data_IF_086106538308
#
_entry.id   IF_086106538308
#
_cell.length_a   1.000
_cell.length_b   1.000
_cell.length_c   1.000
_cell.angle_alpha   90.00
_cell.angle_beta   90.00
_cell.angle_gamma   90.00
#
_symmetry.space_group_name_H-M   'P 1'
#
loop_
_entity.id
_entity.type
_entity.pdbx_description
1 polymer ?
#
# COMPACT_ATOMS: atom_id res chain seq x y z
N UNK A 1 -50.13 14.88 29.40
CA UNK A 1 -50.05 15.85 28.71
C UNK A 1 -50.04 17.42 29.32
N UNK A 2 -49.01 18.13 29.47
CA UNK A 2 -48.42 19.11 28.43
C UNK A 2 -49.05 20.31 28.70
N UNK A 3 -47.61 21.05 29.26
CA UNK A 3 -47.11 22.23 28.51
C UNK A 3 -48.06 23.55 28.55
N UNK A 4 -47.22 24.36 29.59
CA UNK A 4 -46.51 25.84 29.37
C UNK A 4 -47.41 27.18 28.91
N UNK A 5 -47.20 28.17 29.55
CA UNK A 5 -46.62 29.26 29.17
C UNK A 5 -46.90 30.43 30.01
N UNK A 6 -45.50 31.96 29.78
CA UNK A 6 -45.68 33.07 29.90
C UNK A 6 -45.39 33.96 31.22
N UNK A 7 -44.62 34.97 31.19
CA UNK A 7 -44.16 36.00 31.76
C UNK A 7 -44.28 37.03 32.44
N UNK A 8 -43.07 37.35 33.24
CA UNK A 8 -42.54 38.62 33.44
C UNK A 8 -43.43 39.29 34.73
N UNK A 9 -42.62 40.72 35.34
CA UNK A 9 -42.02 41.63 35.11
C UNK A 9 -40.52 42.45 35.51
N UNK A 10 -39.83 43.16 35.17
CA UNK A 10 -38.91 43.73 35.53
C UNK A 10 -39.33 45.53 35.83
N UNK A 11 -38.87 46.41 36.79
CA UNK A 11 -38.04 47.13 36.60
C UNK A 11 -37.31 47.77 37.80
N UNK A 12 -36.35 48.35 38.12
CA UNK A 12 -36.08 49.75 39.11
C UNK A 12 -35.08 49.49 39.90
N UNK A 13 -33.76 49.49 39.87
CA UNK A 13 -32.60 50.21 41.12
C UNK A 13 -31.80 51.65 40.22
N UNK A 14 -32.14 53.03 39.58
CA UNK A 14 -31.12 53.61 39.23
C UNK A 14 -30.77 54.31 40.36
N UNK A 15 -29.70 54.36 39.18
CA UNK A 15 -29.02 55.96 39.37
C UNK A 15 -28.28 56.29 40.95
N UNK A 16 -27.31 56.83 41.06
CA UNK A 16 -26.67 58.43 41.32
C UNK A 16 -25.73 58.09 42.42
N UNK A 17 -24.14 57.99 41.64
CA UNK A 17 -23.47 59.28 40.97
C UNK A 17 -23.82 60.42 42.20
N UNK A 18 -22.50 60.73 42.67
CA UNK A 18 -21.82 62.12 42.51
C UNK A 18 -22.40 62.54 43.91
N UNK A 19 -20.97 62.20 44.85
CA UNK A 19 -20.09 63.87 45.22
C UNK A 19 -19.94 63.33 46.64
N UNK A 20 -18.14 63.47 46.24
CA UNK A 20 -17.72 64.80 46.93
C UNK A 20 -17.52 64.91 48.30
N UNK A 21 -16.24 65.47 48.42
CA UNK A 21 -15.48 66.47 48.89
C UNK A 21 -15.76 65.57 50.78
N UNK A 22 -14.94 65.86 51.23
CA UNK A 22 -14.23 66.92 52.84
C UNK A 22 -14.38 67.00 53.45
N UNK A 23 -13.74 66.29 54.98
CA UNK A 23 -12.62 66.87 55.20
C UNK A 23 -13.17 67.65 56.84
N UNK A 24 -12.38 66.78 57.87
CA UNK A 24 -12.30 67.10 59.20
C UNK A 24 -13.86 67.69 60.30
N UNK A 25 -13.83 66.70 61.06
CA UNK A 25 -13.25 67.08 62.20
C UNK A 25 -13.79 66.15 63.54
N UNK A 26 -12.89 65.60 64.00
CA UNK A 26 -12.50 65.22 65.28
C UNK A 26 -13.41 65.00 66.22
N UNK A 27 -12.61 64.13 67.06
CA UNK A 27 -12.86 63.64 68.68
C UNK A 27 -14.05 62.84 68.89
N UNK A 28 -13.76 61.52 69.82
CA UNK A 28 -14.29 60.79 70.91
C UNK A 28 -12.75 59.45 71.09
N UNK A 29 -12.14 59.39 71.30
CA UNK A 29 -11.59 59.03 72.90
C UNK A 29 -11.89 57.74 73.18
N UNK A 30 -10.41 57.33 73.56
CA UNK A 30 -10.78 55.93 74.47
C UNK A 30 -10.99 54.46 74.15
N UNK A 31 -9.68 53.46 73.97
CA UNK A 31 -8.99 52.62 74.83
C UNK A 31 -7.87 51.62 74.24
N UNK A 32 -6.51 52.15 74.62
CA UNK A 32 -5.82 51.63 74.37
C UNK A 32 -5.45 49.67 75.00
N UNK A 33 -5.33 49.10 74.37
CA UNK A 33 -4.87 47.60 74.54
C UNK A 33 -3.46 47.61 74.32
N UNK A 34 -2.50 46.91 74.71
CA UNK A 34 -0.92 46.78 74.16
C UNK A 34 -0.91 45.77 73.33
N UNK A 35 0.07 45.96 72.54
CA UNK A 35 0.33 45.37 70.68
C UNK A 35 0.58 43.82 71.46
N UNK A 36 0.02 42.94 70.45
CA UNK A 36 0.37 41.37 70.57
C UNK A 36 1.73 41.51 69.91
N UNK A 37 2.66 40.72 70.31
CA UNK A 37 4.05 40.54 69.77
C UNK A 37 4.24 39.72 68.81
N UNK A 38 4.64 40.57 67.44
CA UNK A 38 4.69 39.55 66.46
C UNK A 38 5.43 38.97 66.65
N UNK A 39 4.70 37.39 66.05
CA UNK A 39 5.91 36.51 65.54
C UNK A 39 6.80 36.91 64.33
N UNK A 40 8.24 36.72 64.48
CA UNK A 40 9.13 37.20 63.47
C UNK A 40 8.71 36.37 62.21
N UNK A 41 9.26 37.21 60.66
CA UNK A 41 8.97 36.24 59.85
C UNK A 41 10.11 35.09 59.83
N UNK A 42 9.66 34.51 59.80
CA UNK A 42 10.25 32.85 59.67
C UNK A 42 10.10 32.63 58.12
N UNK A 43 11.41 32.57 57.75
CA UNK A 43 11.47 31.77 55.95
C UNK A 43 10.89 31.07 56.43
N UNK A 44 9.72 31.34 54.85
CA UNK A 44 9.19 30.07 54.46
C UNK A 44 10.15 29.32 53.49
N UNK A 45 10.66 28.10 53.54
CA UNK A 45 11.17 26.99 52.86
C UNK A 45 10.20 27.23 51.62
N UNK A 46 10.90 27.78 50.30
CA UNK A 46 10.42 27.69 49.20
C UNK A 46 9.92 26.12 48.95
N UNK A 47 8.97 25.30 48.83
CA UNK A 47 8.85 23.72 48.28
C UNK A 47 10.03 23.58 48.02
N UNK A 48 10.84 22.15 48.07
CA UNK A 48 11.88 21.36 48.10
C UNK A 48 11.04 21.06 46.43
N UNK A 49 11.89 21.83 45.45
CA UNK A 49 11.67 21.22 43.91
C UNK A 49 12.00 19.80 43.67
N UNK A 50 11.09 18.53 44.26
CA UNK A 50 11.07 17.19 43.56
C UNK A 50 11.96 17.26 42.42
N UNK A 51 13.32 16.83 42.31
CA UNK A 51 13.84 16.70 40.91
C UNK A 51 12.86 16.10 40.07
N UNK A 52 12.16 16.94 39.16
CA UNK A 52 11.56 15.90 38.06
C UNK A 52 12.75 15.05 37.81
N UNK A 53 12.20 13.53 37.48
CA UNK A 53 13.17 12.87 37.17
C UNK A 53 13.20 12.64 35.44
N UNK A 54 14.39 12.98 35.41
CA UNK A 54 15.19 13.37 34.76
C UNK A 54 14.70 12.24 33.51
N UNK A 55 14.13 11.91 32.05
CA UNK A 55 13.50 10.96 31.36
C UNK A 55 14.72 9.63 31.49
N UNK A 56 14.58 9.08 32.36
CA UNK A 56 15.92 7.66 31.83
C UNK A 56 15.82 7.50 30.27
N UNK A 57 16.76 7.53 29.62
CA UNK A 57 16.62 7.18 28.63
C UNK A 57 15.96 6.08 28.19
N UNK A 58 15.10 5.61 27.10
CA UNK A 58 14.48 4.39 26.72
C UNK A 58 15.11 3.16 27.12
N UNK A 59 14.52 2.37 27.84
CA UNK A 59 15.03 1.11 27.57
C UNK A 59 15.79 0.38 26.34
N UNK A 60 16.23 -0.41 26.71
CA UNK A 60 16.22 -1.55 25.17
C UNK A 60 15.21 -1.96 24.99
N UNK A 61 14.37 -2.41 25.13
CA UNK A 61 13.01 -3.34 25.38
C UNK A 61 11.83 -1.88 25.00
N UNK A 62 11.96 -0.59 25.35
CA UNK A 62 11.01 0.43 24.98
C UNK A 62 11.39 0.47 23.30
N UNK A 63 12.94 0.68 23.31
CA UNK A 63 13.64 0.78 22.15
C UNK A 63 13.07 -0.25 20.73
N UNK A 64 13.34 -1.70 21.11
CA UNK A 64 12.56 -2.53 20.39
C UNK A 64 11.40 -2.30 20.06
N UNK A 65 10.79 -2.38 20.74
CA UNK A 65 8.61 -2.26 21.09
C UNK A 65 8.72 -1.63 19.98
N UNK A 66 9.05 0.18 19.93
CA UNK A 66 8.62 1.39 19.09
C UNK A 66 9.35 0.69 17.57
N UNK A 67 10.27 0.35 17.55
CA UNK A 67 10.71 -0.36 16.55
C UNK A 67 9.89 -1.48 15.43
N UNK A 68 9.55 -2.18 16.23
CA UNK A 68 8.86 -3.58 15.73
C UNK A 68 7.09 -3.06 15.56
N UNK A 69 6.76 -1.68 16.31
CA UNK A 69 4.95 -1.66 16.20
C UNK A 69 5.91 -0.79 15.28
N UNK A 70 6.75 0.30 15.07
CA UNK A 70 6.62 1.00 13.35
C UNK A 70 6.38 -0.23 12.45
N UNK A 71 7.35 -1.17 12.54
CA UNK A 71 7.58 -2.04 11.71
C UNK A 71 5.83 -2.68 10.78
N UNK A 72 5.17 -2.71 12.34
CA UNK A 72 3.76 -3.65 12.12
C UNK A 72 3.06 -2.78 11.26
N UNK A 73 3.47 -1.17 11.55
CA UNK A 73 2.52 -0.30 11.21
C UNK A 73 3.06 0.21 9.23
N UNK A 74 4.34 -0.28 9.25
CA UNK A 74 4.51 0.09 8.15
C UNK A 74 5.29 1.52 8.08
N UNK A 75 5.58 1.74 9.33
CA UNK A 75 6.32 3.27 9.09
C UNK A 75 7.47 2.97 9.08
N UNK A 76 8.52 3.31 7.91
CA UNK A 76 9.60 2.78 7.83
C UNK A 76 10.39 3.97 8.01
N UNK A 77 9.68 5.67 8.09
CA UNK A 77 10.73 6.83 8.42
C UNK A 77 10.76 6.28 10.38
N UNK A 78 9.81 6.02 10.65
CA UNK A 78 10.15 6.19 12.17
C UNK A 78 11.15 4.63 12.74
N UNK A 79 10.96 3.40 11.96
CA UNK A 79 12.08 2.72 12.07
C UNK A 79 13.25 3.51 11.44
N UNK A 80 13.60 3.77 10.75
CA UNK A 80 14.64 4.79 9.97
C UNK A 80 15.59 5.48 11.07
N UNK A 81 14.51 6.57 11.93
CA UNK A 81 14.87 7.36 12.66
C UNK A 81 15.63 6.79 14.07
N UNK A 82 15.34 5.31 14.16
CA UNK A 82 15.51 4.72 15.39
C UNK A 82 17.18 3.95 15.59
N UNK A 83 17.74 4.11 13.82
CA UNK A 83 18.71 3.35 13.33
C UNK A 83 20.20 3.67 14.23
N UNK A 84 21.02 3.04 14.24
CA UNK A 84 22.41 3.55 15.35
C UNK A 84 23.19 4.64 13.79
N UNK A 85 23.78 5.62 14.61
CA UNK A 85 24.70 6.13 13.67
C UNK A 85 24.98 5.70 12.74
N UNK A 86 25.99 4.64 12.71
CA UNK A 86 26.44 3.85 12.18
C UNK A 86 25.96 3.52 10.79
N UNK A 87 24.99 2.84 11.53
CA UNK A 87 23.59 2.25 10.07
C UNK A 87 23.37 3.47 9.38
N UNK A 88 23.40 4.57 9.78
CA UNK A 88 22.71 5.51 9.21
C UNK A 88 23.84 6.47 8.04
N UNK A 89 24.88 5.88 8.73
CA UNK A 89 25.86 6.56 7.65
C UNK A 89 26.40 5.74 6.69
N UNK A 90 25.72 4.37 6.38
CA UNK A 90 25.95 3.47 5.34
C UNK A 90 25.22 3.43 4.63
N UNK A 91 23.61 3.45 4.80
CA UNK A 91 22.76 3.73 4.23
C UNK A 91 21.66 4.95 4.90
N UNK A 92 21.03 5.14 3.80
CA UNK A 92 19.90 6.24 3.50
C UNK A 92 18.35 5.73 3.66
N UNK A 93 17.44 6.83 4.31
CA UNK A 93 16.44 6.13 4.55
C UNK A 93 15.34 5.52 3.65
N UNK A 94 15.38 5.89 2.53
CA UNK A 94 15.30 5.51 1.49
C UNK A 94 15.51 4.28 0.99
N UNK A 95 16.75 3.29 0.71
CA UNK A 95 17.19 2.43 0.58
C UNK A 95 16.93 1.59 1.21
N UNK A 96 16.58 2.28 2.82
CA UNK A 96 16.05 1.35 4.06
C UNK A 96 14.53 0.72 3.80
N UNK A 97 13.92 1.97 2.99
CA UNK A 97 12.28 1.68 2.91
C UNK A 97 12.16 0.65 2.13
N UNK A 98 13.51 0.73 0.97
CA UNK A 98 13.04 -0.14 -0.51
C UNK A 98 13.58 -1.55 -0.17
N UNK A 99 14.32 -1.67 0.95
CA UNK A 99 14.73 -3.03 1.20
C UNK A 99 13.73 -4.14 2.11
N UNK A 100 13.39 -3.00 2.68
CA UNK A 100 11.45 -3.80 3.83
C UNK A 100 10.50 -3.78 2.98
N UNK A 101 10.17 -3.09 1.72
CA UNK A 101 9.65 -2.80 1.03
C UNK A 101 9.39 -3.96 -0.14
N UNK A 102 10.51 -4.38 -0.60
CA UNK A 102 11.22 -5.17 -1.62
C UNK A 102 10.97 -6.77 -1.15
N UNK A 103 10.94 -6.51 0.22
CA UNK A 103 11.06 -8.48 1.35
C UNK A 103 9.35 -8.29 1.37
N UNK A 104 8.47 -7.31 1.79
CA UNK A 104 7.54 -7.63 1.77
C UNK A 104 6.26 -7.79 0.57
N UNK A 105 7.00 -7.01 -0.88
CA UNK A 105 6.50 -6.62 -2.23
C UNK A 105 6.52 -9.30 -2.35
N UNK A 106 8.15 -9.45 -2.33
CA UNK A 106 8.70 -10.58 -3.09
C UNK A 106 8.57 -11.76 -2.17
N UNK A 107 7.72 -11.23 -0.86
CA UNK A 107 7.33 -12.60 0.21
C UNK A 107 6.06 -12.56 -0.31
N UNK A 108 5.40 -12.51 -0.58
CA UNK A 108 3.88 -11.44 -1.04
C UNK A 108 2.81 -11.31 0.72
N UNK A 109 3.66 -10.48 1.42
CA UNK A 109 3.21 -10.48 2.66
C UNK A 109 2.47 -9.37 3.02
N UNK A 110 1.10 -9.47 3.71
CA UNK A 110 -0.08 -8.81 3.59
C UNK A 110 0.03 -8.23 5.22
N UNK A 111 0.96 -9.41 5.86
CA UNK A 111 0.41 -8.82 7.19
C UNK A 111 1.98 -9.46 7.89
N UNK A 112 2.52 -8.18 9.19
CA UNK A 112 3.57 -8.53 10.31
C UNK A 112 2.89 -8.23 11.41
N UNK A 113 3.44 -9.60 12.09
CA UNK A 113 3.16 -9.47 13.48
C UNK A 113 4.55 -9.82 14.30
N UNK A 114 4.59 -9.32 15.74
CA UNK A 114 5.58 -9.36 15.99
C UNK A 114 5.38 -9.17 17.75
N UNK A 115 6.36 -10.59 18.59
CA UNK A 115 5.95 -10.50 20.00
C UNK A 115 7.95 -10.89 20.29
N UNK A 116 8.00 -9.81 21.24
CA UNK A 116 8.90 -9.15 22.30
C UNK A 116 9.38 -10.86 22.81
N UNK A 117 10.63 -11.49 23.26
CA UNK A 117 10.14 -12.37 23.78
C UNK A 117 11.41 -12.05 25.32
N UNK A 118 12.68 -11.78 25.10
CA UNK A 118 13.34 -11.56 25.94
C UNK A 118 13.82 -10.30 25.71
N UNK A 119 14.88 -10.16 26.67
CA UNK A 119 16.13 -8.88 26.89
C UNK A 119 17.42 -9.12 27.23
N UNK A 120 18.47 -9.00 26.71
CA UNK A 120 20.03 -9.30 27.39
C UNK A 120 20.87 -7.81 27.07
N UNK A 121 20.96 -8.02 28.47
CA UNK A 121 21.75 -6.21 28.36
C UNK A 121 22.98 -6.70 29.14
N UNK A 122 24.20 -5.94 28.04
CA UNK A 122 25.62 -6.01 28.16
C UNK A 122 26.16 -4.61 28.09
N UNK A 123 26.22 -4.26 29.03
CA UNK A 123 27.07 -3.07 29.14
C UNK A 123 26.82 -2.17 27.91
N UNK A 124 27.27 -1.38 27.35
CA UNK A 124 26.94 -0.62 26.21
C UNK A 124 26.12 -1.31 24.40
N UNK A 125 25.74 -2.87 24.89
CA UNK A 125 25.05 -3.52 23.72
C UNK A 125 23.88 -3.84 24.12
N UNK A 126 22.87 -4.35 23.69
CA UNK A 126 21.79 -5.06 24.18
C UNK A 126 20.94 -6.17 23.26
N UNK A 127 20.83 -7.47 22.93
CA UNK A 127 20.00 -8.19 22.27
C UNK A 127 18.60 -8.36 22.80
N UNK A 128 17.82 -8.03 21.83
CA UNK A 128 16.35 -8.20 22.27
C UNK A 128 15.47 -9.42 21.82
N UNK A 129 15.40 -10.45 22.48
CA UNK A 129 14.64 -12.04 20.97
C UNK A 129 13.59 -11.12 20.86
N UNK A 130 12.79 -12.03 19.86
CA UNK A 130 11.38 -11.34 19.39
C UNK A 130 10.89 -12.44 18.32
N UNK A 131 9.71 -13.03 18.67
CA UNK A 131 8.84 -13.87 17.39
C UNK A 131 8.42 -12.80 16.39
N UNK A 132 8.47 -13.27 15.21
CA UNK A 132 8.72 -12.58 13.87
C UNK A 132 7.21 -13.65 13.44
N UNK A 133 6.02 -13.08 13.03
CA UNK A 133 4.78 -13.69 11.82
C UNK A 133 5.00 -12.98 10.94
N UNK A 134 5.16 -13.69 9.69
CA UNK A 134 4.33 -12.85 8.47
C UNK A 134 3.63 -13.50 7.57
N UNK A 135 2.07 -13.33 7.70
CA UNK A 135 1.16 -13.60 6.80
C UNK A 135 1.25 -13.60 5.52
N UNK A 136 1.48 -14.28 4.21
CA UNK A 136 1.39 -14.08 3.32
C UNK A 136 0.44 -14.76 2.21
N UNK A 137 0.33 -13.86 1.19
CA UNK A 137 -1.04 -14.32 0.26
C UNK A 137 -0.79 -15.53 -0.44
N UNK A 138 0.46 -16.23 -0.42
CA UNK A 138 0.35 -17.36 -1.31
C UNK A 138 0.97 -18.63 -0.39
N UNK A 139 1.89 -18.25 0.04
CA UNK A 139 2.62 -19.66 0.93
C UNK A 139 2.55 -19.42 2.07
N UNK A 140 1.19 -18.71 3.14
CA UNK A 140 0.81 -19.24 4.00
C UNK A 140 1.06 -18.65 5.58
N UNK A 141 1.55 -18.81 6.64
CA UNK A 141 2.32 -17.92 7.32
C UNK A 141 3.57 -18.29 7.67
N UNK A 142 4.77 -17.31 7.36
CA UNK A 142 6.10 -17.62 7.90
C UNK A 142 6.35 -17.46 9.37
N UNK A 143 6.84 -17.87 10.17
CA UNK A 143 7.10 -17.87 11.55
C UNK A 143 8.95 -18.07 11.82
N UNK A 144 9.17 -16.91 12.45
CA UNK A 144 10.96 -17.63 13.22
C UNK A 144 10.82 -16.79 14.17
N UNK A 145 11.63 -17.43 15.27
CA UNK A 145 12.43 -16.58 16.30
C UNK A 145 13.77 -15.85 15.89
N UNK A 146 13.93 -14.24 16.28
CA UNK A 146 14.92 -13.50 15.37
C UNK A 146 15.68 -12.60 16.87
N UNK A 147 16.90 -11.64 16.58
CA UNK A 147 17.60 -11.27 17.78
C UNK A 147 17.53 -9.60 17.15
N UNK A 148 17.23 -8.59 17.41
CA UNK A 148 17.56 -7.03 17.25
C UNK A 148 18.69 -6.71 18.07
N UNK A 149 19.89 -6.60 17.91
CA UNK A 149 21.14 -5.56 18.15
C UNK A 149 20.51 -4.27 18.59
N UNK A 150 20.79 -3.84 19.82
CA UNK A 150 21.40 -2.75 19.60
C UNK A 150 22.65 -1.92 20.32
N UNK A 151 22.29 -0.89 20.11
CA UNK A 151 23.98 -0.42 20.58
C UNK A 151 23.40 1.25 21.13
N UNK A 152 24.48 1.02 22.68
CA UNK A 152 23.57 2.48 23.83
C UNK A 152 24.96 3.77 22.70
N UNK A 153 24.44 4.91 22.82
CA UNK A 153 24.86 6.04 22.18
C UNK A 153 24.59 7.29 22.64
N UNK A 154 25.48 8.06 23.53
CA UNK A 154 24.78 9.23 23.87
C UNK A 154 23.97 8.81 24.64
N UNK A 155 23.71 7.77 25.80
CA UNK A 155 22.70 7.36 26.74
C UNK A 155 21.69 7.10 26.13
N UNK A 156 21.68 7.35 24.70
CA UNK A 156 20.14 6.56 24.04
C UNK A 156 20.75 5.40 23.15
N UNK A 157 19.69 3.99 23.25
CA UNK A 157 20.02 2.87 22.74
C UNK A 157 19.15 2.98 21.12
N UNK A 158 20.25 2.63 20.63
CA UNK A 158 19.91 2.70 18.82
C UNK A 158 19.41 1.15 18.40
N UNK A 159 19.01 0.99 17.23
CA UNK A 159 18.86 -0.47 16.69
C UNK A 159 20.12 -0.27 15.84
N UNK A 160 21.12 -1.37 16.08
CA UNK A 160 22.16 -1.84 15.43
C UNK A 160 21.31 -2.48 14.04
N UNK A 161 20.71 -2.22 12.96
CA UNK A 161 19.93 -2.90 12.05
C UNK A 161 20.76 -3.58 11.17
N UNK A 162 20.33 -4.95 10.74
CA UNK A 162 20.98 -5.65 9.45
C UNK A 162 19.77 -5.91 8.71
N UNK A 163 20.00 -6.47 7.67
CA UNK A 163 18.72 -7.12 7.04
C UNK A 163 17.93 -8.26 7.21
N UNK A 164 18.74 -9.25 8.05
CA UNK A 164 18.43 -10.13 9.05
C UNK A 164 16.98 -9.99 9.59
N UNK A 165 17.39 -8.80 10.62
CA UNK A 165 15.42 -8.55 10.94
C UNK A 165 14.76 -8.42 10.43
N UNK A 166 14.62 -8.32 9.12
CA UNK A 166 13.60 -8.72 7.85
C UNK A 166 13.34 -10.27 8.39
N UNK A 167 14.14 -10.81 8.11
CA UNK A 167 14.10 -12.45 8.02
C UNK A 167 15.48 -13.08 8.55
N UNK A 168 15.71 -14.10 9.21
CA UNK A 168 17.50 -14.25 9.57
C UNK A 168 18.19 -14.27 8.33
N UNK A 169 17.67 -15.12 7.74
CA UNK A 169 18.16 -15.49 5.83
C UNK A 169 18.58 -14.80 5.14
N UNK A 170 17.99 -13.41 5.66
CA UNK A 170 18.13 -11.78 4.68
C UNK A 170 19.20 -11.23 4.89
N UNK A 171 20.40 -11.97 5.74
CA UNK A 171 21.60 -11.61 6.53
C UNK A 171 22.50 -11.30 5.00
N UNK A 172 23.17 -10.45 4.68
CA UNK A 172 24.38 -10.85 4.11
C UNK A 172 23.84 -10.33 2.17
N UNK A 173 22.86 -9.78 2.31
CA UNK A 173 22.25 -9.39 1.35
C UNK A 173 21.21 -10.25 0.49
N UNK A 174 20.94 -11.80 0.76
CA UNK A 174 20.24 -12.10 -0.15
C UNK A 174 18.86 -11.49 0.26
N UNK A 175 17.57 -12.34 -0.32
CA UNK A 175 16.44 -11.15 -1.13
C UNK A 175 15.10 -12.36 -1.37
N UNK A 176 14.20 -12.07 -0.51
CA UNK A 176 12.90 -13.55 -0.74
C UNK A 176 13.01 -13.35 -2.43
N UNK A 177 12.49 -14.60 -2.80
CA UNK A 177 12.29 -14.92 -4.30
C UNK A 177 11.06 -15.44 -4.15
N UNK A 178 9.98 -15.05 -5.19
CA UNK A 178 8.84 -16.25 -5.38
C UNK A 178 8.99 -16.80 -6.94
N UNK A 179 8.69 -18.09 -6.41
CA UNK A 179 8.42 -18.83 -8.09
C UNK A 179 7.22 -19.19 -8.02
N UNK A 180 6.18 -18.84 -9.61
CA UNK A 180 4.84 -18.74 -9.95
C UNK A 180 4.79 -20.27 -10.58
N UNK A 181 4.20 -21.03 -10.00
CA UNK A 181 3.34 -22.09 -11.03
C UNK A 181 1.84 -21.77 -10.98
N UNK A 182 1.61 -21.27 -12.50
CA UNK A 182 0.48 -20.85 -12.75
C UNK A 182 -0.23 -21.60 -13.51
N UNK A 183 -1.69 -22.79 -13.71
CA UNK A 183 -1.89 -23.56 -13.96
C UNK A 183 -3.03 -23.05 -15.60
N UNK A 184 -3.23 -23.90 -16.39
CA UNK A 184 -3.45 -23.74 -17.24
C UNK A 184 -5.34 -23.17 -17.27
N UNK A 185 -6.50 -22.02 -17.53
CA UNK A 185 -7.14 -21.90 -16.82
C UNK A 185 -8.19 -23.09 -17.21
N UNK A 186 -8.70 -22.93 -16.28
CA UNK A 186 -10.13 -24.04 -16.69
C UNK A 186 -11.36 -23.59 -17.60
N UNK A 187 -11.82 -24.51 -17.93
CA UNK A 187 -12.48 -24.47 -19.62
C UNK A 187 -13.85 -24.08 -18.43
N UNK A 188 -15.28 -22.94 -19.30
CA UNK A 188 -16.31 -22.84 -19.18
C UNK A 188 -17.00 -23.93 -19.69
N UNK A 189 -17.84 -24.96 -19.40
CA UNK A 189 -19.09 -25.56 -20.27
C UNK A 189 -20.60 -25.39 -20.24
N UNK A 190 -20.78 -25.80 -21.27
CA UNK A 190 -22.53 -25.43 -21.09
C UNK A 190 -23.60 -26.73 -20.07
N UNK A 191 -24.50 -26.94 -20.00
CA UNK A 191 -25.10 -28.35 -19.41
C UNK A 191 -24.92 -29.81 -20.24
N UNK A 192 -24.86 -29.48 -21.32
CA UNK A 192 -24.42 -30.48 -22.60
C UNK A 192 -22.81 -30.39 -22.27
N UNK A 193 -21.87 -30.05 -21.90
CA UNK A 193 -20.56 -30.04 -21.98
C UNK A 193 -20.05 -29.34 -23.25
N UNK A 194 -20.47 -28.56 -24.00
CA UNK A 194 -20.02 -27.85 -24.94
C UNK A 194 -19.04 -26.55 -24.26
N UNK A 195 -18.01 -26.38 -24.61
CA UNK A 195 -17.21 -24.92 -24.59
C UNK A 195 -17.60 -24.22 -24.85
N UNK A 196 -17.76 -23.12 -23.88
CA UNK A 196 -18.34 -21.89 -24.15
C UNK A 196 -17.12 -20.60 -23.78
N UNK A 197 -16.31 -21.15 -23.18
CA UNK A 197 -14.94 -20.31 -22.55
C UNK A 197 -13.87 -21.09 -22.70
N UNK A 198 -13.06 -21.42 -23.78
CA UNK A 198 -11.48 -22.88 -23.80
C UNK A 198 -10.27 -21.80 -23.72
N UNK A 199 -9.17 -22.80 -23.58
CA UNK A 199 -7.95 -22.77 -24.42
C UNK A 199 -8.18 -23.26 -25.47
N UNK A 200 -7.48 -22.52 -26.26
CA UNK A 200 -6.90 -22.82 -27.45
C UNK A 200 -6.15 -22.06 -28.79
N UNK A 201 -6.13 -22.32 -29.51
CA UNK A 201 -5.13 -21.22 -30.57
C UNK A 201 -5.89 -20.30 -31.11
N UNK A 202 -4.97 -18.98 -31.05
CA UNK A 202 -5.06 -17.67 -31.84
C UNK A 202 -4.73 -17.26 -32.66
N UNK A 203 -4.93 -16.80 -33.56
CA UNK A 203 -4.03 -16.04 -34.82
C UNK A 203 -3.86 -14.60 -34.47
N UNK A 204 -2.67 -14.35 -33.85
CA UNK A 204 -2.61 -12.87 -34.03
C UNK A 204 -2.11 -12.33 -35.43
N UNK A 205 -2.72 -11.69 -36.29
CA UNK A 205 -2.79 -10.66 -37.80
C UNK A 205 -1.84 -9.26 -36.97
N UNK A 206 -0.91 -9.43 -37.69
CA UNK A 206 -0.43 -8.05 -37.79
C UNK A 206 -0.16 -7.03 -39.57
N UNK A 207 0.68 -6.34 -39.00
CA UNK A 207 1.10 -5.66 -40.43
C UNK A 207 2.35 -5.00 -40.41
N UNK A 208 3.28 -5.61 -41.57
CA UNK A 208 4.83 -4.76 -41.58
C UNK A 208 4.74 -3.58 -42.76
N UNK A 209 4.83 -2.64 -42.01
CA UNK A 209 4.61 -1.35 -42.62
C UNK A 209 5.59 -1.19 -43.98
N UNK A 210 6.54 -1.59 -43.65
CA UNK A 210 7.86 -1.23 -45.27
C UNK A 210 7.20 -2.60 -46.36
N UNK A 211 6.28 -3.33 -46.36
CA UNK A 211 5.82 -4.60 -47.09
C UNK A 211 4.43 -3.75 -47.93
N UNK A 212 3.80 -2.85 -47.32
CA UNK A 212 2.57 -2.50 -48.17
C UNK A 212 2.52 -1.93 -49.01
N UNK A 213 1.94 -2.97 -50.29
CA UNK A 213 1.84 -2.16 -51.59
C UNK A 213 0.54 -1.45 -52.01
N UNK A 214 -0.52 -2.39 -51.47
CA UNK A 214 -1.76 -1.79 -51.32
C UNK A 214 -2.40 -1.32 -50.30
N UNK A 215 -2.61 -0.32 -49.64
CA UNK A 215 -2.92 -0.18 -48.34
C UNK A 215 -4.42 -0.18 -48.00
N UNK A 216 -5.39 -0.49 -49.25
CA UNK A 216 -6.84 -0.23 -49.32
C UNK A 216 -7.21 -1.70 -49.59
N UNK A 217 -6.85 -2.41 -50.00
CA UNK A 217 -6.71 -3.79 -50.30
C UNK A 217 -6.23 -4.81 -49.16
N UNK A 218 -5.46 -4.38 -48.16
CA UNK A 218 -4.95 -4.71 -47.06
C UNK A 218 -6.07 -4.62 -46.08
N UNK A 219 -6.24 -3.51 -45.40
CA UNK A 219 -7.13 -2.73 -44.70
C UNK A 219 -9.02 -3.21 -45.30
N UNK A 220 -9.20 -3.69 -46.33
CA UNK A 220 -10.12 -4.48 -46.57
C UNK A 220 -10.28 -5.83 -45.98
N UNK A 221 -8.90 -6.51 -46.08
CA UNK A 221 -9.03 -8.06 -45.84
C UNK A 221 -8.64 -8.42 -44.53
N UNK A 222 -8.42 -6.81 -43.73
CA UNK A 222 -8.05 -6.90 -42.28
C UNK A 222 -9.29 -6.81 -41.98
N UNK A 223 -10.28 -5.79 -42.37
CA UNK A 223 -11.84 -5.63 -41.89
C UNK A 223 -12.05 -6.93 -42.23
N UNK A 224 -12.38 -7.72 -43.02
CA UNK A 224 -13.15 -8.69 -43.37
C UNK A 224 -12.63 -10.11 -42.34
N UNK A 225 -11.67 -10.16 -41.72
CA UNK A 225 -11.22 -10.94 -40.71
C UNK A 225 -11.41 -10.81 -39.21
N UNK A 226 -11.66 -9.54 -39.15
CA UNK A 226 -11.45 -8.73 -37.51
C UNK A 226 -12.75 -8.26 -36.90
N UNK A 227 -13.29 -7.65 -38.35
CA UNK A 227 -14.96 -6.77 -38.00
C UNK A 227 -14.67 -5.33 -37.48
N UNK A 228 -13.61 -4.75 -37.32
CA UNK A 228 -12.55 -3.65 -36.66
C UNK A 228 -13.00 -2.40 -38.29
N UNK A 229 -13.18 -1.39 -37.70
CA UNK A 229 -12.76 -0.18 -38.71
C UNK A 229 -11.61 -0.60 -39.45
N UNK A 230 -11.47 0.34 -40.77
CA UNK A 230 -10.30 0.72 -41.64
C UNK A 230 -9.57 1.40 -40.43
N UNK A 231 -10.34 2.79 -39.94
CA UNK A 231 -9.08 3.73 -39.15
C UNK A 231 -8.74 3.23 -38.01
N UNK A 232 -9.46 2.51 -37.20
CA UNK A 232 -8.83 1.67 -36.11
C UNK A 232 -7.63 1.11 -36.55
N UNK A 233 -7.89 0.13 -37.38
CA UNK A 233 -7.14 -0.64 -37.65
C UNK A 233 -5.80 0.32 -38.25
N UNK A 234 -5.92 1.42 -39.10
CA UNK A 234 -4.79 1.95 -39.81
C UNK A 234 -3.87 2.79 -38.73
N UNK A 235 -4.50 2.80 -37.21
CA UNK A 235 -4.28 3.57 -36.49
C UNK A 235 -3.17 2.70 -35.91
N UNK A 236 -3.60 1.29 -35.39
CA UNK A 236 -2.71 0.29 -35.05
C UNK A 236 -1.08 0.04 -35.67
N UNK A 237 -1.06 0.66 -36.93
CA UNK A 237 0.30 0.54 -37.13
C UNK A 237 0.79 1.95 -38.50
N UNK A 238 -0.01 2.50 -38.11
CA UNK A 238 0.77 4.02 -38.83
C UNK A 238 1.76 4.62 -38.11
N UNK A 239 3.13 4.97 -38.97
CA UNK A 239 3.59 5.34 -38.02
C UNK A 239 4.89 5.35 -37.36
N UNK A 240 4.43 3.58 -37.47
CA UNK A 240 5.52 2.23 -36.51
C UNK A 240 6.44 2.54 -37.71
N UNK A 241 8.16 1.99 -37.55
CA UNK A 241 8.86 2.00 -38.01
C UNK A 241 8.53 0.92 -39.33
N UNK A 242 8.78 0.76 -40.27
CA UNK A 242 8.56 0.22 -41.98
C UNK A 242 8.92 -1.38 -41.57
N UNK A 243 10.33 -2.17 -40.86
CA UNK A 243 10.69 -3.48 -40.91
C UNK A 243 9.98 -4.05 -39.58
N UNK A 244 9.44 -2.82 -38.65
CA UNK A 244 8.67 -4.41 -37.35
C UNK A 244 7.01 -4.54 -38.04
N UNK A 245 7.19 -5.60 -36.98
CA UNK A 245 5.86 -6.58 -37.06
C UNK A 245 5.33 -5.73 -35.80
N UNK A 246 4.12 -5.65 -36.23
CA UNK A 246 2.90 -4.81 -35.71
C UNK A 246 1.73 -5.74 -35.83
N UNK A 247 1.59 -5.46 -34.64
CA UNK A 247 0.14 -6.58 -33.89
C UNK A 247 -1.10 -5.85 -34.03
N UNK A 248 -1.82 -6.53 -34.75
CA UNK A 248 -3.06 -5.33 -35.52
C UNK A 248 -4.20 -6.43 -34.96
N UNK A 249 -4.64 -6.80 -34.47
CA UNK A 249 -5.64 -7.69 -33.37
C UNK A 249 -5.77 -9.00 -33.97
N UNK A 250 -6.05 -9.99 -32.44
CA UNK A 250 -6.14 -11.26 -32.79
C UNK A 250 -7.44 -11.75 -33.36
N UNK A 251 -7.44 -12.78 -33.69
CA UNK A 251 -8.58 -13.55 -34.52
C UNK A 251 -8.35 -15.29 -34.07
N UNK A 252 -9.62 -15.72 -33.94
CA UNK A 252 -9.78 -17.55 -34.21
C UNK A 252 -8.66 -18.21 -35.22
N UNK A 253 -8.34 -19.47 -34.53
CA UNK A 253 -7.59 -19.98 -35.95
C UNK A 253 -8.22 -20.37 -36.98
N UNK A 254 -9.63 -20.74 -36.63
CA UNK A 254 -10.32 -20.95 -37.62
C UNK A 254 -11.06 -19.71 -39.01
N UNK A 255 -11.07 -18.79 -38.67
CA UNK A 255 -11.16 -17.96 -39.53
C UNK A 255 -9.89 -17.40 -40.11
N UNK A 256 -8.55 -17.60 -39.71
CA UNK A 256 -7.15 -16.95 -40.81
C UNK A 256 -7.33 -18.59 -41.56
N UNK A 257 -7.76 -19.72 -41.36
CA UNK A 257 -7.76 -20.96 -42.30
C UNK A 257 -8.69 -20.45 -43.21
N UNK A 258 -10.06 -20.46 -42.50
CA UNK A 258 -11.25 -19.89 -44.02
C UNK A 258 -10.45 -18.84 -44.93
N UNK A 259 -9.80 -18.01 -44.36
CA UNK A 259 -9.32 -16.91 -45.20
C UNK A 259 -7.51 -16.81 -45.39
N UNK A 260 -7.47 -18.12 -45.31
CA UNK A 260 -6.08 -18.54 -45.89
C UNK A 260 -5.18 -17.45 -46.95
N UNK A 261 -5.91 -18.09 -48.26
CA UNK A 261 -5.53 -17.47 -49.61
C UNK A 261 -5.26 -16.21 -49.82
N UNK A 262 -6.60 -15.24 -49.24
CA UNK A 262 -7.04 -13.74 -49.03
C UNK A 262 -5.58 -13.27 -48.36
N UNK A 263 -5.40 -14.07 -47.30
CA UNK A 263 -4.30 -13.12 -46.35
C UNK A 263 -3.13 -13.68 -46.95
N UNK A 264 -2.66 -14.61 -47.68
CA UNK A 264 -1.26 -15.01 -47.80
C UNK A 264 -1.28 -14.18 -49.40
N UNK A 265 -1.96 -13.73 -50.05
CA UNK A 265 -2.49 -12.85 -51.12
C UNK A 265 -1.54 -11.38 -50.90
N UNK A 266 -1.81 -11.00 -50.08
CA UNK A 266 -1.93 -9.52 -49.33
C UNK A 266 -0.42 -9.33 -48.22
N UNK A 267 0.48 -8.45 -49.71
CA UNK A 267 1.81 -8.27 -48.58
C UNK A 267 1.84 -7.34 -47.81
N UNK A 268 2.30 -7.95 -46.20
CA UNK A 268 2.61 -6.78 -45.11
C UNK A 268 1.90 -7.49 -44.18
N UNK A 269 0.84 -8.47 -44.62
CA UNK A 269 0.04 -9.13 -43.36
C UNK A 269 0.99 -10.18 -42.79
N UNK A 270 1.20 -10.56 -41.92
CA UNK A 270 1.63 -11.77 -40.84
C UNK A 270 0.54 -12.15 -40.08
N UNK A 271 1.19 -13.58 -39.44
CA UNK A 271 0.12 -13.97 -38.58
C UNK A 271 1.14 -14.79 -37.86
N UNK A 272 0.88 -15.09 -36.54
CA UNK A 272 1.67 -15.98 -36.05
C UNK A 272 0.25 -16.29 -34.38
N UNK A 273 0.72 -17.58 -34.66
CA UNK A 273 -0.18 -18.66 -33.53
C UNK A 273 0.77 -18.30 -32.07
N UNK A 274 -0.59 -18.65 -31.60
CA UNK A 274 -0.35 -18.41 -29.88
C UNK A 274 -1.64 -18.69 -29.29
N UNK A 275 -1.44 -19.35 -28.23
CA UNK A 275 -2.64 -20.13 -27.15
C UNK A 275 -3.23 -19.05 -26.32
N UNK A 276 -4.41 -18.83 -26.58
CA UNK A 276 -5.70 -17.90 -25.65
C UNK A 276 -6.81 -18.36 -25.48
N UNK A 277 -7.51 -17.44 -24.45
CA UNK A 277 -8.95 -17.81 -24.20
C UNK A 277 -9.95 -17.70 -25.77
N UNK A 278 -10.53 -18.49 -26.22
CA UNK A 278 -11.41 -18.41 -27.29
C UNK A 278 -13.20 -18.74 -26.61
N UNK A 279 -14.05 -18.02 -27.26
CA UNK A 279 -15.24 -17.65 -27.09
C UNK A 279 -16.06 -18.33 -28.07
N UNK A 280 -15.77 -19.84 -28.20
CA UNK A 280 -16.40 -20.39 -29.83
C UNK A 280 -17.53 -19.78 -30.18
N UNK A 281 -18.84 -19.43 -29.55
CA UNK A 281 -20.04 -19.02 -29.70
C UNK A 281 -20.27 -17.61 -29.41
N UNK A 282 -19.15 -16.65 -29.51
CA UNK A 282 -19.40 -15.21 -29.20
C UNK A 282 -20.31 -13.81 -29.34
N UNK A 283 -21.60 -14.80 -30.28
CA UNK A 283 -21.92 -13.33 -30.38
C UNK A 283 -23.20 -13.72 -29.37
N UNK A 284 -23.57 -14.26 -29.05
CA UNK A 284 -24.75 -14.75 -27.95
C UNK A 284 -24.58 -14.82 -26.53
N UNK A 285 -23.31 -14.58 -25.71
CA UNK A 285 -23.23 -14.72 -24.55
C UNK A 285 -21.54 -14.06 -23.47
N UNK A 286 -21.74 -12.89 -24.10
CA UNK A 286 -20.63 -11.97 -24.07
C UNK A 286 -21.16 -11.36 -22.70
N UNK A 287 -22.49 -10.57 -22.32
CA UNK A 287 -22.56 -10.26 -21.23
C UNK A 287 -22.83 -11.36 -20.33
N UNK A 288 -22.90 -12.55 -20.18
CA UNK A 288 -22.93 -13.76 -19.23
C UNK A 288 -21.31 -14.23 -19.12
N UNK A 289 -20.97 -14.63 -20.21
CA UNK A 289 -19.66 -15.60 -20.31
C UNK A 289 -18.12 -14.08 -19.66
N UNK A 290 -18.43 -12.85 -19.94
CA UNK A 290 -17.58 -12.04 -20.10
C UNK A 290 -16.33 -12.14 -20.70
N UNK A 291 -15.04 -11.92 -20.51
CA UNK A 291 -13.99 -11.70 -20.88
C UNK A 291 -12.89 -11.59 -19.88
N UNK A 292 -11.54 -12.14 -20.76
CA UNK A 292 -10.18 -12.38 -19.73
C UNK A 292 -9.65 -10.87 -20.64
N UNK A 293 -8.72 -9.87 -19.40
CA UNK A 293 -7.88 -8.67 -19.94
C UNK A 293 -6.53 -9.20 -19.34
N UNK A 294 -5.76 -8.32 -19.32
CA UNK A 294 -4.54 -8.18 -18.70
C UNK A 294 -5.31 -7.62 -17.25
N UNK A 295 -4.44 -7.67 -16.31
CA UNK A 295 -5.13 -7.46 -14.88
C UNK A 295 -4.87 -5.72 -15.35
N UNK A 296 -6.06 -4.93 -14.97
CA UNK A 296 -6.56 -3.38 -15.12
C UNK A 296 -5.77 -2.89 -13.99
N UNK A 297 -4.81 -1.49 -14.84
CA UNK A 297 -3.81 -0.62 -14.29
C UNK A 297 -4.46 -0.63 -13.04
N UNK A 298 -6.09 -0.06 -12.39
CA UNK A 298 -6.85 0.63 -11.32
C UNK A 298 -7.11 -0.33 -10.33
N UNK A 299 -6.77 -1.81 -10.69
CA UNK A 299 -6.88 -2.86 -10.00
C UNK A 299 -5.66 -3.70 -9.36
N UNK A 300 -4.71 -2.98 -9.84
CA UNK A 300 -3.16 -4.34 -10.11
C UNK A 300 -3.07 -4.27 -8.00
N UNK A 301 -2.64 -3.16 -7.51
CA UNK A 301 -2.62 -3.04 -6.23
C UNK A 301 -3.54 -4.17 -5.61
N UNK A 302 -4.81 -4.00 -5.75
CA UNK A 302 -5.86 -5.40 -5.05
C UNK A 302 -5.50 -6.90 -5.53
N UNK A 303 -4.51 -7.14 -6.74
CA UNK A 303 -4.44 -8.12 -7.30
C UNK A 303 -2.81 -8.61 -6.37
N UNK A 304 -2.29 -7.52 -6.91
CA UNK A 304 -1.12 -7.77 -5.47
C UNK A 304 -1.35 -8.41 -4.71
N UNK A 305 -2.13 -7.97 -3.72
CA UNK A 305 -2.44 -8.05 -2.52
C UNK A 305 -3.30 -9.48 -2.03
N UNK A 306 -3.87 -9.91 -3.00
CA UNK A 306 -4.51 -11.63 -3.29
C UNK A 306 -2.97 -12.65 -3.88
N UNK A 307 -1.90 -11.99 -3.83
CA UNK A 307 -0.97 -12.99 -4.42
C UNK A 307 -0.37 -12.57 -5.86
N UNK A 308 -1.37 -12.53 -7.00
CA UNK A 308 -1.17 -12.19 -8.14
C UNK A 308 0.33 -11.07 -8.62
N UNK A 309 1.03 -11.35 -9.47
CA UNK A 309 2.25 -10.62 -10.06
C UNK A 309 1.79 -9.59 -10.98
N UNK A 310 0.22 -9.61 -11.53
CA UNK A 310 -0.14 -8.21 -12.06
C UNK A 310 0.40 -8.32 -13.67
N UNK A 311 0.89 -9.49 -13.98
CA UNK A 311 1.44 -9.80 -15.48
C UNK A 311 0.33 -10.77 -16.12
N UNK A 312 -0.55 -11.35 -15.31
CA UNK A 312 -1.72 -12.23 -15.79
C UNK A 312 -2.67 -11.48 -16.20
N UNK A 313 -3.75 -12.81 -16.97
CA UNK A 313 -4.92 -12.69 -17.65
C UNK A 313 -5.76 -12.81 -16.68
N UNK A 314 -6.36 -11.96 -16.21
CA UNK A 314 -7.87 -12.41 -15.59
C UNK A 314 -8.92 -11.90 -15.93
N UNK A 315 -10.33 -12.80 -15.24
CA UNK A 315 -11.72 -12.26 -15.57
C UNK A 315 -11.78 -11.26 -15.27
N UNK A 316 -12.41 -10.22 -16.28
CA UNK A 316 -12.51 -8.73 -16.23
C UNK A 316 -14.21 -8.65 -16.41
N UNK A 317 -15.23 -9.28 -16.61
CA UNK A 317 -16.58 -9.12 -17.00
C UNK A 317 -17.19 -10.79 -16.60
N UNK A 318 -18.81 -10.86 -16.43
CA UNK A 318 -19.11 -11.85 -16.55
C UNK A 318 -18.85 -12.93 -15.71
N UNK A 319 -19.30 -14.35 -16.21
CA UNK A 319 -18.61 -15.50 -15.56
C UNK A 319 -16.90 -15.52 -15.65
N UNK A 320 -16.21 -15.30 -16.46
CA UNK A 320 -14.92 -15.21 -15.91
C UNK A 320 -14.40 -14.22 -15.34
N UNK A 321 -14.78 -13.40 -14.80
CA UNK A 321 -14.91 -12.44 -13.57
C UNK A 321 -15.14 -13.39 -12.14
N UNK A 322 -16.42 -13.89 -12.76
CA UNK A 322 -16.81 -14.35 -11.31
C UNK A 322 -15.79 -15.71 -10.95
N UNK A 323 -15.57 -16.08 -11.62
CA UNK A 323 -14.92 -17.55 -11.46
C UNK A 323 -13.11 -17.25 -11.22
N UNK A 324 -12.51 -15.99 -11.22
CA UNK A 324 -11.92 -15.75 -10.50
C UNK A 324 -10.88 -16.10 -9.41
N UNK A 325 -11.66 -16.00 -8.37
CA UNK A 325 -12.00 -16.36 -6.90
C UNK A 325 -11.81 -17.81 -6.54
#
# INVERSE_FOLDING_TARGET
MTNNKFRKPDPQSAIRYLQSVILTVLLLAGCSSPPPIRPTDQPTIPPTIQPTDTPLPPSPDATATAFLDAWQMGDYATMYARLSPAVRAGMDAESFAQRYQGAMANGTVITVTTRLQSTLEEGEHAYVSFRLGLDTALVGTLITDTVMSLSLHEGQWWVAWDAGLIWPQLADGHYFRMEYTTPVRANIYDRAGLGLATEGIIVTIGVIPGQIEDENALLAALVLVTGLSPDELRSRYAGAPAEWKVPVADIPAEVSVDHNDLLASIPGIYRDEKDGRIYPHGSGTPHVLGWVAPVPAERLEAYRAQGYRGDEWVGVSGLEAQGEE
#
